data_IF_714068011710
#
_entry.id   IF_714068011710
#
_cell.length_a   1.000
_cell.length_b   1.000
_cell.length_c   1.000
_cell.angle_alpha   90.00
_cell.angle_beta   90.00
_cell.angle_gamma   90.00
#
_symmetry.space_group_name_H-M   'P 1'
#
loop_
_entity.id
_entity.type
_entity.pdbx_description
1 polymer ?
#
# COMPACT_ATOMS: atom_id res chain seq x y z
N UNK A 1 22.95 3.22 4.25
CA UNK A 1 21.85 3.05 4.20
C UNK A 1 21.04 2.84 3.22
N UNK A 2 19.81 2.09 3.59
CA UNK A 2 19.04 1.79 2.54
C UNK A 2 17.89 2.73 2.56
N UNK A 3 17.25 3.43 1.44
CA UNK A 3 16.46 4.40 1.50
C UNK A 3 15.23 3.48 0.98
N UNK A 4 13.45 4.40 1.04
CA UNK A 4 12.46 4.06 0.81
C UNK A 4 12.79 4.66 -1.01
N UNK A 5 12.50 4.04 -2.05
CA UNK A 5 12.11 4.53 -3.07
C UNK A 5 11.30 4.02 -3.56
N UNK A 6 10.03 5.20 -3.90
CA UNK A 6 8.73 5.11 -4.57
C UNK A 6 9.07 5.54 -6.06
N UNK A 7 8.35 4.75 -7.10
CA UNK A 7 8.82 4.57 -8.35
C UNK A 7 6.89 5.11 -8.86
N UNK A 8 6.80 6.05 -9.44
CA UNK A 8 5.40 7.18 -9.07
C UNK A 8 5.40 7.41 -10.58
N UNK A 9 4.38 8.28 -11.22
CA UNK A 9 3.96 8.65 -12.50
C UNK A 9 3.50 10.18 -12.20
N UNK A 10 4.18 11.19 -12.83
CA UNK A 10 3.67 12.50 -13.34
C UNK A 10 2.39 12.70 -14.04
N UNK A 11 2.04 11.21 -15.04
CA UNK A 11 1.17 11.46 -15.94
C UNK A 11 -0.01 11.37 -15.25
N UNK A 12 -0.78 12.46 -15.66
CA UNK A 12 -2.19 12.55 -14.96
C UNK A 12 -3.65 12.14 -15.68
N UNK A 13 -2.88 10.87 -16.94
CA UNK A 13 -3.98 10.14 -17.55
C UNK A 13 -4.94 9.19 -16.82
N UNK A 14 -4.63 8.52 -16.15
CA UNK A 14 -5.14 7.86 -15.27
C UNK A 14 -5.04 8.67 -13.55
N UNK A 15 -6.43 9.47 -13.58
CA UNK A 15 -6.43 10.35 -12.46
C UNK A 15 -6.35 9.37 -10.96
N UNK A 16 -7.14 8.00 -10.55
CA UNK A 16 -6.69 7.06 -9.74
C UNK A 16 -5.15 7.06 -9.53
N UNK A 17 -4.32 6.75 -10.65
CA UNK A 17 -2.87 6.67 -10.15
C UNK A 17 -2.30 7.45 -9.87
N UNK A 18 -2.74 8.91 -10.14
CA UNK A 18 -1.53 10.21 -9.31
C UNK A 18 -2.71 10.55 -8.12
N UNK A 19 -3.82 9.74 -7.76
CA UNK A 19 -4.40 9.63 -6.54
C UNK A 19 -4.17 9.17 -5.57
N UNK A 20 -3.58 7.59 -6.02
CA UNK A 20 -2.98 6.68 -5.30
C UNK A 20 -1.03 7.16 -5.03
N UNK A 21 -0.45 7.68 -5.99
CA UNK A 21 0.55 7.89 -5.66
C UNK A 21 0.79 8.92 -4.57
N UNK A 22 -0.35 10.59 -4.48
CA UNK A 22 -0.32 11.29 -3.54
C UNK A 22 -0.47 10.58 -2.38
N UNK A 23 -1.62 9.24 -2.32
CA UNK A 23 -1.93 8.74 -0.83
C UNK A 23 -0.71 8.20 -0.22
N UNK A 24 0.05 7.22 -1.02
CA UNK A 24 1.15 6.42 -0.63
C UNK A 24 2.31 7.41 -0.20
N UNK A 25 2.57 8.30 -0.55
CA UNK A 25 3.52 9.63 -0.18
C UNK A 25 3.21 10.07 0.69
N UNK A 26 2.22 10.49 1.04
CA UNK A 26 1.44 11.64 2.31
C UNK A 26 1.46 9.90 3.51
N UNK A 27 1.42 9.65 3.34
CA UNK A 27 1.16 7.64 4.27
C UNK A 27 3.11 7.70 4.72
N UNK A 28 4.03 7.12 4.00
CA UNK A 28 4.99 7.23 3.98
C UNK A 28 5.45 8.64 5.08
N UNK A 29 5.52 9.79 4.47
CA UNK A 29 5.72 11.01 5.44
C UNK A 29 5.04 11.18 6.30
N UNK A 30 3.90 10.52 6.90
CA UNK A 30 3.52 10.73 8.44
C UNK A 30 4.11 9.95 8.98
N UNK A 31 4.49 8.88 8.67
CA UNK A 31 5.65 7.90 9.26
C UNK A 31 6.65 8.38 9.66
N UNK A 32 7.23 9.85 8.76
CA UNK A 32 8.59 10.23 8.82
C UNK A 32 9.46 9.24 8.45
N UNK A 33 8.90 8.43 6.87
CA UNK A 33 10.20 8.04 6.24
C UNK A 33 10.82 8.75 5.07
N UNK A 34 12.12 8.81 5.17
CA UNK A 34 12.74 9.14 3.88
C UNK A 34 12.37 8.94 2.79
N UNK A 35 12.10 9.04 1.71
CA UNK A 35 11.18 8.88 0.56
C UNK A 35 11.76 9.65 -0.44
N UNK A 36 12.98 8.64 -1.62
CA UNK A 36 13.09 9.07 -2.68
C UNK A 36 12.31 8.62 -3.99
N UNK A 37 11.62 9.71 -4.62
CA UNK A 37 10.30 9.78 -5.44
C UNK A 37 11.29 9.61 -6.76
N UNK A 38 10.90 8.62 -7.88
CA UNK A 38 11.47 8.32 -9.01
C UNK A 38 10.09 8.54 -10.13
N UNK A 39 10.18 9.24 -11.14
CA UNK A 39 8.91 9.39 -11.45
C UNK A 39 8.98 8.78 -12.93
N UNK A 40 8.46 7.56 -13.14
CA UNK A 40 8.26 6.35 -14.64
C UNK A 40 7.75 7.23 -15.70
N UNK A 41 8.05 7.98 -15.93
CA UNK A 41 7.03 8.98 -17.42
C UNK A 41 7.96 8.33 -18.86
N UNK A 42 9.24 7.51 -18.73
CA UNK A 42 9.96 7.00 -19.97
C UNK A 42 9.70 5.86 -20.11
N UNK A 43 9.43 5.11 -21.24
CA UNK A 43 9.63 4.01 -21.65
C UNK A 43 10.83 3.11 -21.18
N UNK A 44 11.67 3.73 -21.46
CA UNK A 44 13.07 3.29 -20.48
C UNK A 44 12.98 2.78 -19.01
N UNK A 45 12.53 3.74 -18.42
CA UNK A 45 12.33 3.71 -16.89
C UNK A 45 11.51 2.62 -16.47
N UNK A 46 10.31 3.06 -17.40
CA UNK A 46 8.98 2.12 -17.04
C UNK A 46 10.00 0.00 -17.44
N UNK A 47 10.83 -0.13 -18.52
CA UNK A 47 11.38 -1.33 -18.55
C UNK A 47 12.33 -1.73 -17.36
N UNK A 48 13.01 -0.88 -16.84
CA UNK A 48 13.71 -0.70 -15.96
C UNK A 48 13.18 -1.16 -13.91
N UNK A 49 11.77 -0.88 -14.56
CA UNK A 49 11.11 -0.90 -12.94
C UNK A 49 10.74 -2.15 -13.38
N UNK A 50 10.01 -2.80 -14.48
CA UNK A 50 9.57 -4.44 -14.58
C UNK A 50 10.78 -5.07 -14.58
N UNK A 51 12.27 -5.11 -15.27
CA UNK A 51 13.11 -6.07 -14.82
C UNK A 51 13.47 -6.04 -13.43
N UNK A 52 12.82 -4.87 -12.93
CA UNK A 52 13.24 -5.04 -11.21
C UNK A 52 12.14 -5.87 -10.34
N UNK A 53 11.00 -6.39 -11.41
CA UNK A 53 9.60 -6.67 -11.00
C UNK A 53 9.94 -7.91 -10.95
N UNK A 54 10.46 -8.44 -12.24
CA UNK A 54 10.80 -10.13 -12.15
C UNK A 54 12.44 -10.07 -11.18
N UNK A 55 13.65 -9.11 -11.44
CA UNK A 55 14.17 -9.45 -10.33
C UNK A 55 14.37 -9.88 -8.60
N UNK A 56 12.78 -8.82 -8.09
CA UNK A 56 12.48 -9.54 -7.07
C UNK A 56 11.44 -10.41 -7.14
N UNK A 57 11.04 -11.54 -7.85
CA UNK A 57 10.04 -12.45 -8.15
C UNK A 57 11.34 -13.67 -7.91
N UNK A 58 12.40 -13.93 -8.41
CA UNK A 58 13.96 -14.75 -8.07
C UNK A 58 14.37 -14.47 -6.40
N UNK A 59 14.05 -13.23 -5.95
CA UNK A 59 14.23 -13.22 -4.92
C UNK A 59 13.14 -13.66 -3.52
N UNK A 60 12.01 -13.79 -4.05
CA UNK A 60 11.14 -14.58 -3.36
C UNK A 60 10.62 -13.80 -2.01
N UNK A 61 10.86 -12.62 -1.60
CA UNK A 61 10.91 -11.87 -0.67
C UNK A 61 9.60 -11.98 -0.02
N UNK A 62 8.63 -11.50 -0.75
CA UNK A 62 7.24 -11.28 -0.82
C UNK A 62 6.36 -12.80 -0.26
N UNK A 63 7.30 -13.99 -0.65
CA UNK A 63 6.64 -15.17 0.16
C UNK A 63 6.98 -15.49 1.34
N UNK A 64 8.30 -15.13 1.25
CA UNK A 64 8.89 -15.35 2.79
C UNK A 64 8.09 -14.45 3.50
N UNK A 65 7.57 -13.67 3.57
CA UNK A 65 6.86 -12.33 4.55
C UNK A 65 5.17 -12.11 4.28
N UNK A 66 4.68 -13.03 3.74
CA UNK A 66 3.38 -13.64 3.49
C UNK A 66 2.36 -12.50 2.96
N UNK A 67 3.16 -11.75 1.81
CA UNK A 67 2.44 -10.71 0.90
C UNK A 67 2.14 -11.10 -0.53
N UNK A 68 2.15 -12.23 -0.34
CA UNK A 68 1.08 -13.27 -2.03
C UNK A 68 2.20 -13.23 -3.42
N UNK A 69 1.87 -13.17 -4.08
CA UNK A 69 2.39 -13.17 -5.47
C UNK A 69 3.06 -11.81 -5.64
N UNK A 70 4.50 -11.80 -6.66
CA UNK A 70 4.56 -9.82 -7.36
C UNK A 70 2.94 -9.66 -7.97
N UNK A 71 2.77 -8.56 -7.87
CA UNK A 71 2.14 -7.77 -8.31
C UNK A 71 2.35 -7.47 -10.00
N UNK A 72 0.97 -7.54 -10.72
CA UNK A 72 1.60 -6.88 -11.81
C UNK A 72 2.09 -5.49 -12.14
N UNK A 73 2.57 -4.88 -12.91
CA UNK A 73 3.16 -3.37 -13.07
C UNK A 73 2.40 -2.35 -13.03
N UNK A 74 1.84 -1.98 -11.46
CA UNK A 74 0.81 -0.91 -11.34
C UNK A 74 1.93 0.09 -10.38
N UNK A 75 1.59 1.13 -11.32
CA UNK A 75 2.35 2.52 -10.25
C UNK A 75 1.27 2.63 -9.16
N UNK A 76 1.29 2.88 -7.73
CA UNK A 76 2.71 3.49 -7.43
C UNK A 76 3.44 2.45 -6.51
N UNK A 77 4.70 2.25 -6.78
CA UNK A 77 6.02 0.55 -6.27
C UNK A 77 6.18 1.31 -5.39
N UNK A 78 6.40 0.66 -3.94
CA UNK A 78 7.29 1.08 -2.83
C UNK A 78 8.44 -0.01 -2.73
N UNK A 79 9.71 0.58 -2.83
CA UNK A 79 10.88 -0.33 -2.40
C UNK A 79 11.76 0.00 -1.50
N UNK A 80 12.18 -0.63 -0.86
CA UNK A 80 13.49 -0.63 0.21
C UNK A 80 14.75 -1.33 -0.31
N UNK A 81 15.54 -0.34 -1.39
CA UNK A 81 16.99 -1.22 -2.01
C UNK A 81 16.37 -1.96 -3.03
N UNK A 82 16.51 -2.86 -3.31
CA UNK A 82 16.04 -3.84 -4.27
C UNK A 82 14.87 -4.55 -3.68
N UNK A 83 14.39 -4.72 -2.79
CA UNK A 83 13.25 -5.46 -1.94
C UNK A 83 11.80 -4.23 -2.37
N UNK A 84 10.66 -5.06 -3.25
CA UNK A 84 9.46 -4.12 -2.69
C UNK A 84 8.54 -4.70 -2.07
N UNK A 85 8.09 -3.59 -1.15
CA UNK A 85 7.27 -3.69 -0.15
C UNK A 85 5.59 -3.92 -0.67
N UNK A 86 5.38 -3.38 -1.68
CA UNK A 86 4.15 -2.99 -2.08
C UNK A 86 3.79 -2.60 -2.99
N UNK A 87 2.44 -2.40 -3.71
CA UNK A 87 1.77 -1.13 -4.08
C UNK A 87 0.99 -0.63 -3.01
N UNK A 88 0.14 0.52 -3.82
CA UNK A 88 -0.42 1.65 -2.79
C UNK A 88 -1.55 0.58 -2.22
N UNK A 89 -2.24 -0.23 -2.45
CA UNK A 89 -3.21 -0.83 -1.62
C UNK A 89 -2.86 -1.71 -0.65
N UNK A 90 -1.32 -2.62 -0.63
CA UNK A 90 -0.53 -3.41 -0.03
C UNK A 90 -0.15 -2.39 1.28
N UNK A 91 0.31 -1.70 0.63
CA UNK A 91 1.45 0.14 1.82
C UNK A 91 -0.24 0.31 2.39
N UNK A 92 -1.24 -0.02 1.82
CA UNK A 92 -2.69 1.18 2.97
C UNK A 92 -2.94 0.11 3.75
N UNK A 93 -3.28 -1.83 3.64
CA UNK A 93 -3.04 -2.57 4.31
C UNK A 93 -2.14 -2.91 5.51
N UNK A 94 -1.29 -2.79 5.22
CA UNK A 94 -0.20 -2.88 6.34
C UNK A 94 0.09 -1.88 7.11
N UNK A 95 -0.69 -0.57 6.70
CA UNK A 95 -0.29 0.42 7.84
C UNK A 95 -1.69 0.02 8.53
N UNK A 96 -2.49 -0.04 7.97
CA UNK A 96 -4.42 -0.42 9.22
C UNK A 96 -4.11 -2.00 9.55
N UNK A 97 -3.12 -2.42 9.17
CA UNK A 97 -2.75 -3.89 10.17
C UNK A 97 -1.47 -3.52 11.41
N UNK A 98 -1.16 -2.46 11.00
CA UNK A 98 0.13 -1.71 11.97
C UNK A 98 1.52 -1.96 11.57
N UNK A 99 1.94 -3.43 10.60
CA UNK A 99 2.88 -4.03 10.29
C UNK A 99 3.84 -3.14 9.06
N UNK A 100 3.27 -2.38 8.67
CA UNK A 100 3.83 -1.16 7.87
C UNK A 100 5.44 -1.40 8.30
N UNK A 101 5.79 -0.50 9.82
CA UNK A 101 7.11 -0.12 9.83
C UNK A 101 8.27 -1.43 10.49
N UNK A 102 7.17 -2.29 10.66
CA UNK A 102 8.05 -3.74 10.64
C UNK A 102 8.70 -4.12 9.29
N UNK A 103 7.57 -4.28 8.66
CA UNK A 103 7.96 -4.66 6.97
C UNK A 103 9.21 -3.86 5.76
N UNK A 104 8.95 -2.36 6.37
CA UNK A 104 10.13 -1.79 6.29
C UNK A 104 11.36 -1.90 6.39
N UNK A 105 11.45 -2.53 8.12
CA UNK A 105 12.21 -2.39 8.24
C UNK A 105 12.74 -3.68 7.95
N UNK A 106 11.89 -4.76 7.95
CA UNK A 106 12.59 -6.36 7.70
C UNK A 106 12.98 -5.90 5.50
N UNK A 107 12.44 -4.79 4.89
CA UNK A 107 13.23 -4.77 4.13
C UNK A 107 13.89 -4.20 3.73
N UNK A 108 14.80 -3.49 5.04
CA UNK A 108 16.17 -3.17 5.14
C UNK A 108 16.26 -1.51 5.46
N UNK A 109 15.13 -1.50 5.83
CA UNK A 109 14.74 0.37 6.41
C UNK A 109 15.75 0.76 7.50
N UNK A 110 16.66 1.57 7.35
CA UNK A 110 17.55 1.86 9.05
C UNK A 110 17.27 3.17 8.78
N UNK A 111 16.17 3.99 8.65
CA UNK A 111 15.74 5.82 8.80
C UNK A 111 14.80 5.49 10.25
N UNK A 112 15.20 6.49 10.75
CA UNK A 112 14.48 6.98 11.60
C UNK A 112 12.96 7.45 11.37
N UNK A 113 11.74 6.84 12.10
CA UNK A 113 10.56 7.00 11.69
C UNK A 113 9.96 8.17 13.18
N UNK A 114 9.21 8.85 12.81
CA UNK A 114 8.93 10.36 13.49
C UNK A 114 7.75 10.00 14.52
N UNK A 115 7.26 9.21 14.60
CA UNK A 115 6.12 8.90 15.46
C UNK A 115 7.00 7.88 16.61
N UNK A 116 6.76 8.57 17.99
CA UNK A 116 7.30 7.97 19.40
C UNK A 116 6.04 7.36 19.54
N UNK A 117 4.86 7.01 19.11
CA UNK A 117 4.12 5.43 19.35
C UNK A 117 4.25 4.46 18.30
N UNK A 118 5.06 4.65 17.14
CA UNK A 118 5.01 3.47 16.77
C UNK A 118 6.32 2.56 17.06
N UNK A 119 7.35 3.34 17.92
CA UNK A 119 8.56 2.94 18.02
C UNK A 119 8.72 1.61 18.62
N UNK A 120 7.64 1.96 19.92
CA UNK A 120 7.68 1.26 21.00
C UNK A 120 6.42 0.03 20.84
N UNK A 121 6.31 -0.79 19.85
CA UNK A 121 5.08 -1.64 19.18
C UNK A 121 6.74 -2.55 20.18
N UNK A 122 6.53 -3.48 21.12
CA UNK A 122 7.58 -5.17 20.99
C UNK A 122 7.19 -5.36 19.88
N UNK A 123 7.68 -5.99 18.81
CA UNK A 123 7.53 -6.92 17.95
C UNK A 123 7.82 -8.36 18.47
N UNK A 124 6.84 -8.37 20.04
CA UNK A 124 6.73 -9.83 20.75
C UNK A 124 5.87 -10.25 19.82
N UNK A 125 6.05 -11.77 19.14
CA UNK A 125 5.20 -12.70 18.74
C UNK A 125 4.08 -12.61 19.67
N UNK A 126 3.09 -12.58 19.04
CA UNK A 126 1.41 -12.63 20.08
C UNK A 126 1.38 -14.14 20.83
N UNK A 127 2.45 -15.05 20.44
CA UNK A 127 2.94 -16.31 21.19
C UNK A 127 3.21 -16.21 22.35
N UNK A 128 3.93 -14.91 22.44
CA UNK A 128 5.10 -14.56 23.86
C UNK A 128 4.20 -14.28 24.78
N UNK A 129 3.69 -13.16 24.30
CA UNK A 129 2.77 -12.82 25.61
C UNK A 129 1.31 -13.42 25.74
N UNK A 130 1.36 -14.42 25.22
CA UNK A 130 0.24 -15.35 25.62
C UNK A 130 0.91 -16.64 26.94
N UNK A 131 1.80 -16.54 26.30
CA UNK A 131 2.75 -17.58 27.42
C UNK A 131 3.19 -17.47 28.70
N UNK A 132 3.09 -15.81 28.59
CA UNK A 132 3.72 -15.16 29.82
C UNK A 132 2.65 -14.69 30.95
N UNK A 133 1.00 -14.29 30.37
CA UNK A 133 0.21 -14.34 31.16
C UNK A 133 -0.30 -15.82 31.78
N UNK A 134 0.13 -16.58 30.80
CA UNK A 134 -0.39 -18.19 31.29
C UNK A 134 0.83 -18.30 32.72
N UNK A 135 1.98 -18.04 32.96
CA UNK A 135 3.35 -18.21 34.03
C UNK A 135 2.81 -17.09 35.23
N UNK A 136 1.79 -16.19 35.35
CA UNK A 136 1.52 -15.87 36.26
C UNK A 136 1.00 -16.23 37.53
N UNK A 137 1.34 -16.64 38.57
CA UNK A 137 0.26 -17.76 39.25
C UNK A 137 -0.39 -16.95 40.22
N UNK A 138 -1.64 -17.53 40.28
CA UNK A 138 -2.82 -17.07 41.04
C UNK A 138 -2.66 -16.34 42.05
N UNK A 139 -3.36 -15.11 42.50
CA UNK A 139 -3.03 -14.37 43.80
C UNK A 139 -3.82 -15.21 44.73
N UNK A 140 -2.97 -15.20 45.92
CA UNK A 140 -3.46 -16.41 46.93
C UNK A 140 -4.90 -15.46 47.12
N UNK A 141 -5.99 -16.53 48.06
CA UNK A 141 -7.40 -16.01 48.22
C UNK A 141 -7.63 -14.89 49.53
N UNK A 142 -7.56 -13.53 48.88
CA UNK A 142 -7.94 -12.65 49.91
C UNK A 142 -8.75 -12.72 50.74
N UNK A 143 -9.66 -13.54 51.95
CA UNK A 143 -10.39 -13.57 52.58
C UNK A 143 -11.32 -12.12 53.07
N UNK A 144 -12.27 -11.82 53.09
CA UNK A 144 -13.45 -11.23 53.49
C UNK A 144 -13.40 -10.23 54.57
N UNK A 145 -13.69 -9.03 53.85
CA UNK A 145 -14.25 -7.64 54.72
C UNK A 145 -15.52 -6.46 53.59
N UNK A 146 -16.03 -6.97 53.25
CA UNK A 146 -17.25 -6.29 54.54
C UNK A 146 -17.42 -4.47 53.97
N UNK A 147 -18.74 -4.57 53.24
CA UNK A 147 -19.06 -2.84 53.42
C UNK A 147 -18.40 -1.68 52.55
N UNK A 148 -18.98 -0.96 51.93
CA UNK A 148 -19.58 0.30 51.65
C UNK A 148 -18.75 1.60 51.18
N UNK A 149 -19.61 2.53 50.51
CA UNK A 149 -19.34 3.63 50.55
C UNK A 149 -19.61 4.18 49.34
N UNK A 150 -20.27 4.71 48.39
CA UNK A 150 -20.64 5.88 47.65
C UNK A 150 -19.33 6.77 47.80
N UNK A 151 -18.90 7.58 46.30
CA UNK A 151 -19.23 8.81 46.09
C UNK A 151 -19.06 9.56 44.61
N UNK A 152 -20.20 9.90 43.87
CA UNK A 152 -20.29 10.56 43.12
C UNK A 152 -19.42 12.14 43.62
N UNK A 153 -18.61 12.75 42.67
CA UNK A 153 -18.48 14.04 42.78
C UNK A 153 -18.08 14.88 41.42
N UNK A 154 -19.28 15.65 40.99
CA UNK A 154 -19.27 16.69 39.78
C UNK A 154 -18.62 17.62 40.73
N UNK A 155 -18.14 19.05 39.68
CA UNK A 155 -18.10 20.00 39.61
C UNK A 155 -16.75 20.62 38.66
N UNK A 156 -16.44 21.16 38.09
CA UNK A 156 -17.22 22.66 37.25
C UNK A 156 -16.00 23.52 37.82
N UNK A 157 -16.20 24.53 36.52
CA UNK A 157 -15.72 26.13 36.41
C UNK A 157 -13.69 26.45 37.12
N UNK A 158 -13.88 27.30 35.94
CA UNK A 158 -13.33 28.22 35.94
C UNK A 158 -12.70 29.28 34.96
N UNK A 159 -12.88 30.05 34.21
CA UNK A 159 -12.79 31.45 33.40
C UNK A 159 -10.94 31.26 33.18
N UNK A 160 -10.30 32.26 31.85
CA UNK A 160 -10.74 33.32 31.20
C UNK A 160 -10.41 33.36 30.18
N UNK A 161 -10.93 34.71 29.32
CA UNK A 161 -10.23 35.72 28.52
C UNK A 161 -8.70 35.73 27.39
N UNK A 162 -9.27 35.74 26.34
CA UNK A 162 -8.20 36.06 25.33
C UNK A 162 -8.64 36.68 23.81
N UNK A 163 -9.60 37.75 24.29
CA UNK A 163 -9.37 38.47 22.75
C UNK A 163 -8.99 38.92 21.78
N UNK A 164 -9.27 38.59 20.16
CA UNK A 164 -8.68 38.88 18.82
C UNK A 164 -9.15 38.57 17.92
N UNK A 165 -9.69 39.32 17.37
CA UNK A 165 -10.48 39.32 16.52
C UNK A 165 -9.73 39.18 15.01
N UNK A 166 -10.04 38.84 13.93
CA UNK A 166 -11.14 39.51 12.97
C UNK A 166 -11.78 38.15 12.08
N UNK A 167 -12.64 38.14 11.55
CA UNK A 167 -13.48 37.51 10.90
C UNK A 167 -12.88 38.11 9.16
N UNK A 168 -13.14 36.47 8.54
CA UNK A 168 -13.53 36.55 6.87
C UNK A 168 -14.26 35.48 6.89
N UNK A 169 -15.73 35.26 7.00
CA UNK A 169 -16.47 34.30 6.80
C UNK A 169 -17.10 33.94 5.14
N UNK A 170 -16.30 32.99 4.23
CA UNK A 170 -17.15 33.11 2.75
C UNK A 170 -18.80 32.50 3.40
N UNK A 171 -18.86 33.21 2.18
CA UNK A 171 -20.77 33.14 2.62
C UNK A 171 -21.90 31.83 1.94
N UNK A 172 -22.63 31.13 2.66
CA UNK A 172 -23.66 30.14 2.69
C UNK A 172 -24.86 30.20 1.73
N UNK A 173 -24.60 29.74 0.48
CA UNK A 173 -26.04 29.49 0.10
C UNK A 173 -26.26 28.60 -1.37
N UNK A 174 -26.34 27.30 -1.16
CA UNK A 174 -27.79 26.58 -1.73
C UNK A 174 -28.00 25.46 -1.86
N UNK A 175 -28.85 24.97 -0.86
CA UNK A 175 -30.29 23.97 -0.84
C UNK A 175 -30.47 24.03 -2.62
N UNK A 176 -29.92 23.28 -2.81
CA UNK A 176 -31.13 22.34 -3.96
C UNK A 176 -31.76 20.81 -3.93
N UNK A 177 -32.60 20.47 -3.65
CA UNK A 177 -33.41 19.88 -3.16
C UNK A 177 -33.67 19.02 -4.65
N UNK A 178 -33.29 17.50 -4.89
CA UNK A 178 -34.19 16.36 -5.33
C UNK A 178 -33.86 15.46 -4.86
N UNK A 179 -34.98 15.30 -4.06
CA UNK A 179 -36.19 13.48 -4.02
C UNK A 179 -36.04 12.92 -5.21
N UNK A 180 -35.64 12.08 -5.64
CA UNK A 180 -36.05 10.52 -5.84
C UNK A 180 -35.37 9.82 -5.35
N UNK A 181 -36.43 8.88 -4.54
CA UNK A 181 -37.48 8.41 -4.53
C UNK A 181 -37.04 6.72 -5.61
N UNK A 182 -36.04 6.21 -4.81
CA UNK A 182 -36.68 4.50 -5.00
C UNK A 182 -36.12 3.52 -3.70
N UNK A 183 -36.90 3.38 -2.83
CA UNK A 183 -37.52 2.60 -2.10
C UNK A 183 -36.97 0.75 -3.16
N UNK A 184 -36.13 0.05 -2.05
CA UNK A 184 -36.69 -0.94 -2.77
C UNK A 184 -36.35 -2.09 -1.17
N UNK A 185 -37.57 -1.77 -0.52
CA UNK A 185 -37.89 -3.55 0.02
C UNK A 185 -38.13 -4.20 -0.16
N UNK A 186 -37.08 -5.39 -0.64
CA UNK A 186 -37.33 -6.94 -0.98
C UNK A 186 -37.03 -7.29 0.28
N UNK A 187 -38.08 -7.21 1.60
CA UNK A 187 -38.46 -8.54 2.25
C UNK A 187 -38.94 -9.99 1.19
N UNK A 188 -37.96 -10.76 1.82
CA UNK A 188 -38.60 -12.04 0.85
C UNK A 188 -37.46 -12.85 1.90
N UNK A 189 -38.81 -13.24 2.78
CA UNK A 189 -39.53 -14.27 3.60
C UNK A 189 -38.16 -15.79 3.65
N UNK A 190 -38.61 -16.11 4.55
CA UNK A 190 -38.06 -17.28 5.03
C UNK A 190 -38.60 -18.40 4.52
N UNK A 191 -38.05 -19.35 3.87
CA UNK A 191 -37.92 -20.50 3.43
C UNK A 191 -37.38 -21.72 4.36
N UNK A 192 -38.40 -22.18 5.13
CA UNK A 192 -37.75 -23.75 5.57
C UNK A 192 -38.58 -24.11 4.40
N UNK A 193 -37.56 -25.23 4.16
CA UNK A 193 -38.14 -26.62 3.18
C UNK A 193 -37.45 -27.67 3.47
N UNK A 194 -37.94 -28.06 4.08
CA UNK A 194 -36.88 -29.61 4.03
C UNK A 194 -36.93 -30.39 2.64
N UNK A 195 -36.08 -30.60 1.99
CA UNK A 195 -36.02 -31.39 0.94
C UNK A 195 -34.44 -32.10 0.81
N UNK A 196 -34.38 -33.23 1.34
CA UNK A 196 -33.73 -34.37 0.71
C UNK A 196 -33.15 -33.89 -0.80
N UNK A 197 -31.88 -33.70 -0.74
CA UNK A 197 -31.62 -33.61 -2.42
C UNK A 197 -29.65 -34.36 -1.72
N UNK A 198 -29.70 -35.82 -1.85
CA UNK A 198 -29.08 -36.62 -2.06
C UNK A 198 -28.17 -36.14 -3.15
N UNK A 199 -26.93 -35.03 -3.32
CA UNK A 199 -26.36 -35.16 -3.98
C UNK A 199 -25.07 -36.09 -4.34
N UNK A 200 -25.43 -36.77 -5.42
CA UNK A 200 -24.37 -38.09 -6.05
C UNK A 200 -23.37 -36.92 -6.19
N UNK A 201 -22.03 -37.19 -5.76
CA UNK A 201 -20.87 -37.09 -5.83
C UNK A 201 -20.75 -37.56 -7.66
N UNK A 202 -21.17 -36.75 -8.68
CA UNK A 202 -19.99 -36.62 -9.92
C UNK A 202 -19.06 -36.61 -9.94
N UNK A 203 -18.36 -37.92 -9.86
CA UNK A 203 -17.24 -37.96 -10.81
C UNK A 203 -16.62 -37.01 -11.58
N UNK A 204 -15.98 -35.91 -11.60
CA UNK A 204 -15.85 -35.16 -12.33
C UNK A 204 -14.68 -35.56 -12.96
N UNK A 205 -15.23 -36.14 -14.59
CA UNK A 205 -14.17 -36.74 -15.45
C UNK A 205 -13.75 -35.29 -15.84
N UNK A 206 -12.06 -35.79 -15.58
CA UNK A 206 -10.69 -34.98 -16.64
C UNK A 206 -11.51 -34.64 -17.49
N UNK A 207 -12.43 -33.33 -17.99
CA UNK A 207 -12.50 -32.70 -19.53
C UNK A 207 -10.96 -31.86 -19.22
N UNK A 208 -10.39 -32.86 -20.42
CA UNK A 208 -9.08 -32.51 -21.36
C UNK A 208 -9.27 -31.04 -21.77
N UNK A 209 -8.39 -29.90 -20.74
CA UNK A 209 -8.52 -28.82 -21.08
C UNK A 209 -7.27 -28.75 -22.13
N UNK A 210 -7.93 -28.71 -23.63
CA UNK A 210 -6.65 -28.52 -24.73
C UNK A 210 -6.11 -27.32 -24.53
N UNK A 211 -4.89 -27.97 -24.73
CA UNK A 211 -3.54 -26.49 -24.62
C UNK A 211 -4.04 -25.39 -25.22
N UNK A 212 -3.70 -24.30 -24.28
CA UNK A 212 -3.68 -23.03 -25.33
C UNK A 212 -3.58 -22.94 -26.46
N UNK A 213 -4.01 -22.60 -27.67
CA UNK A 213 -3.28 -22.66 -29.02
C UNK A 213 -2.10 -22.04 -28.54
N UNK A 214 -0.79 -22.42 -29.77
CA UNK A 214 0.27 -22.20 -29.44
C UNK A 214 0.43 -20.14 -30.18
N UNK A 215 1.30 -19.74 -29.93
CA UNK A 215 1.02 -18.06 -30.13
C UNK A 215 1.25 -18.03 -31.51
N UNK A 216 0.79 -17.05 -31.94
CA UNK A 216 1.08 -17.23 -33.53
C UNK A 216 2.46 -17.28 -33.90
N UNK A 217 2.80 -17.81 -34.67
CA UNK A 217 4.49 -17.54 -35.17
C UNK A 217 4.67 -16.48 -35.47
N UNK A 218 5.95 -15.58 -34.84
CA UNK A 218 6.29 -14.45 -34.96
C UNK A 218 6.78 -14.39 -36.54
N UNK A 219 5.86 -14.03 -37.78
CA UNK A 219 6.80 -14.21 -38.92
C UNK A 219 8.61 -13.34 -38.85
N UNK A 220 8.98 -14.46 -39.53
CA UNK A 220 10.51 -14.07 -39.59
C UNK A 220 10.42 -12.78 -40.33
N UNK A 221 10.56 -11.36 -39.75
CA UNK A 221 11.27 -10.42 -40.82
C UNK A 221 12.43 -11.01 -40.75
N UNK A 222 12.86 -11.49 -41.84
CA UNK A 222 14.01 -11.53 -42.62
C UNK A 222 14.39 -10.31 -42.56
N UNK A 223 15.23 -9.38 -41.68
CA UNK A 223 16.14 -8.28 -41.50
C UNK A 223 16.72 -8.33 -43.20
N UNK A 224 16.77 -7.75 -44.31
CA UNK A 224 17.55 -7.87 -45.24
C UNK A 224 18.45 -6.74 -44.76
N UNK A 225 19.45 -6.93 -44.67
CA UNK A 225 20.86 -6.35 -44.57
C UNK A 225 21.27 -5.52 -46.06
N UNK A 226 20.76 -4.21 -46.19
CA UNK A 226 21.61 -3.36 -47.02
C UNK A 226 21.98 -1.87 -46.50
N UNK A 227 23.01 -2.15 -46.41
CA UNK A 227 24.07 -1.10 -46.00
C UNK A 227 24.35 -0.12 -46.84
N UNK A 228 24.07 1.01 -46.76
CA UNK A 228 24.96 2.38 -47.38
C UNK A 228 24.64 3.52 -46.85
N UNK A 229 24.79 4.44 -46.07
CA UNK A 229 26.30 5.06 -46.93
C UNK A 229 26.45 6.15 -46.39
N UNK A 230 27.51 6.78 -45.21
CA UNK A 230 28.34 8.24 -45.11
C UNK A 230 27.51 9.45 -44.72
N UNK A 231 28.18 9.54 -43.83
CA UNK A 231 27.63 10.68 -42.56
C UNK A 231 28.57 10.93 -41.37
N UNK A 232 29.90 10.59 -42.21
CA UNK A 232 31.17 12.08 -41.22
C UNK A 232 31.06 13.28 -40.85
N UNK A 233 29.89 13.75 -39.63
CA UNK A 233 29.75 15.31 -39.23
C UNK A 233 30.78 15.12 -37.52
N UNK A 234 31.74 15.26 -37.89
CA UNK A 234 32.32 15.50 -36.76
C UNK A 234 32.17 17.14 -36.55
N UNK A 235 31.11 17.53 -35.40
CA UNK A 235 31.41 18.63 -35.11
C UNK A 235 32.21 19.10 -33.88
N UNK A 236 33.13 19.17 -34.47
CA UNK A 236 34.21 19.82 -33.49
C UNK A 236 34.08 21.09 -32.96
N UNK A 237 33.92 21.57 -31.81
CA UNK A 237 34.07 22.69 -31.26
C UNK A 237 34.58 23.84 -31.92
N UNK A 238 34.39 25.01 -31.99
CA UNK A 238 35.38 26.18 -32.67
C UNK A 238 36.85 25.96 -31.53
N UNK A 239 37.22 26.59 -31.49
CA UNK A 239 38.79 26.85 -30.66
C UNK A 239 38.35 28.99 -30.19
N UNK A 240 39.04 28.46 -28.81
CA UNK A 240 39.00 29.88 -28.21
C UNK A 240 39.92 31.02 -28.17
N UNK A 241 39.10 32.12 -28.28
CA UNK A 241 40.26 33.25 -28.98
C UNK A 241 41.46 33.41 -28.50
N UNK A 242 42.38 33.83 -28.84
CA UNK A 242 43.72 34.16 -28.46
C UNK A 242 44.20 35.08 -27.49
N UNK A 243 44.79 34.93 -26.01
CA UNK A 243 44.51 36.17 -24.73
C UNK A 243 45.60 37.28 -25.27
N UNK A 244 44.85 38.30 -25.39
CA UNK A 244 45.80 40.17 -25.29
C UNK A 244 45.66 40.50 -23.93
#
# INVERSE_FOLDING_TARGET
MQEVTVYATAMQAVRRTADDCRRMLALLDAFGVAVSVVLVDTPELRTFVQELLEKQAAIGWRRQHGVGLAPPFQLPLCFVGPVLVGIQDEVVELNETGTLPQMLRAAGYSGKFRATAHNDIPVGSAAALAAEAAATPPPPPSFLGVAGGTSLSSSHAHGEDGAGEEEEAPPPSNEDEKEDGSDSALDSSALDDDADDDFEILDNDEEDEDPPPPPPDEDEDEDEDEDEDGGDDEFLPPSPPPED
#
